data_IF_717762914773
#
_entry.id   IF_717762914773
#
_cell.length_a   1.000
_cell.length_b   1.000
_cell.length_c   1.000
_cell.angle_alpha   90.00
_cell.angle_beta   90.00
_cell.angle_gamma   90.00
#
_symmetry.space_group_name_H-M   'P 1'
#
loop_
_entity.id
_entity.type
_entity.pdbx_description
1 polymer ?
#
# COMPACT_ATOMS: atom_id res chain seq x y z
N UNK A 1 17.26 21.54 13.35
CA UNK A 1 16.61 20.12 12.18
C UNK A 1 15.75 20.89 12.20
N UNK A 2 15.73 20.66 11.08
CA UNK A 2 14.24 21.32 10.25
C UNK A 2 13.33 20.23 10.56
N UNK A 3 12.00 20.27 11.23
CA UNK A 3 10.72 20.08 11.74
C UNK A 3 10.24 19.80 10.22
N UNK A 4 10.21 18.20 10.04
CA UNK A 4 9.09 17.73 8.52
C UNK A 4 7.89 18.88 9.01
N UNK A 5 7.63 19.43 8.20
CA UNK A 5 6.21 20.18 7.99
C UNK A 5 5.16 19.34 7.66
N UNK A 6 4.39 18.68 8.43
CA UNK A 6 3.21 17.59 8.15
C UNK A 6 2.25 18.91 7.52
N UNK A 7 1.81 19.15 6.66
CA UNK A 7 1.24 20.14 5.97
C UNK A 7 -0.55 19.28 6.33
N UNK A 8 -1.49 19.51 6.68
CA UNK A 8 -2.71 19.35 6.88
C UNK A 8 -3.16 19.15 5.69
N UNK A 9 -2.92 17.31 5.47
CA UNK A 9 -3.60 17.32 3.97
C UNK A 9 -5.40 17.09 4.00
N UNK A 10 -5.87 18.31 4.32
CA UNK A 10 -6.88 18.23 4.16
C UNK A 10 -7.92 18.05 2.55
N UNK A 11 -7.09 18.09 1.52
CA UNK A 11 -7.45 17.42 0.75
C UNK A 11 -6.79 16.74 0.39
N UNK A 12 -8.33 16.00 -0.46
CA UNK A 12 -7.91 14.14 -0.79
C UNK A 12 -6.93 14.13 -2.07
N UNK A 13 -5.69 13.28 -1.93
CA UNK A 13 -5.38 13.32 -2.71
C UNK A 13 -5.58 12.33 -3.89
N UNK A 14 -6.23 13.06 -5.22
CA UNK A 14 -6.60 12.23 -5.91
C UNK A 14 -5.62 11.45 -7.16
N UNK A 15 -4.79 11.79 -6.91
CA UNK A 15 -3.49 11.12 -7.06
C UNK A 15 -3.72 9.30 -7.12
N UNK A 16 -4.75 8.71 -5.71
CA UNK A 16 -4.69 7.48 -5.75
C UNK A 16 -5.14 6.57 -7.01
N UNK A 17 -4.69 6.17 -7.84
CA UNK A 17 -5.30 5.19 -8.77
C UNK A 17 -6.00 3.94 -8.92
N UNK A 18 -5.28 2.86 -7.45
CA UNK A 18 -5.52 1.90 -7.53
C UNK A 18 -5.91 1.76 -5.67
N UNK A 19 -6.99 0.92 -5.14
CA UNK A 19 -6.80 0.82 -3.64
C UNK A 19 -6.92 -0.90 -3.82
N UNK A 20 -6.15 -1.80 -2.98
CA UNK A 20 -6.32 -3.14 -2.39
C UNK A 20 -6.83 -3.14 -1.09
N UNK A 21 -7.56 -4.80 -0.78
CA UNK A 21 -7.96 -4.83 0.70
C UNK A 21 -7.39 -6.44 0.55
N UNK A 22 -6.56 -6.90 0.99
CA UNK A 22 -5.96 -8.30 1.53
C UNK A 22 -7.17 -8.10 2.43
N UNK A 23 -8.05 -9.68 2.61
CA UNK A 23 -9.00 -9.90 3.75
C UNK A 23 -9.17 -11.37 3.72
N UNK A 24 -9.93 -12.25 4.86
CA UNK A 24 -10.22 -13.43 4.60
C UNK A 24 -11.59 -14.07 3.22
N UNK A 25 -11.47 -14.92 2.61
CA UNK A 25 -12.24 -15.07 2.01
C UNK A 25 -13.60 -15.37 2.17
N UNK A 26 -14.02 -15.89 3.27
CA UNK A 26 -15.41 -15.76 4.02
C UNK A 26 -15.76 -13.99 4.39
N UNK A 27 -14.98 -13.30 4.09
CA UNK A 27 -15.42 -11.48 4.35
C UNK A 27 -15.30 -11.14 3.11
N UNK A 28 -14.92 -11.68 2.19
CA UNK A 28 -14.92 -11.12 0.92
C UNK A 28 -16.23 -10.74 0.29
N UNK A 29 -17.35 -11.46 -0.03
CA UNK A 29 -18.38 -11.45 -0.59
C UNK A 29 -19.11 -10.27 0.29
N UNK A 30 -18.98 -10.14 1.75
CA UNK A 30 -19.50 -9.00 2.38
C UNK A 30 -19.08 -7.71 1.87
N UNK A 31 -17.79 -7.91 1.79
CA UNK A 31 -16.85 -6.44 1.22
C UNK A 31 -17.46 -6.22 0.15
N UNK A 32 -17.66 -7.12 -0.83
CA UNK A 32 -17.72 -6.39 -2.42
C UNK A 32 -19.56 -6.33 -2.18
N UNK A 33 -20.35 -6.65 -1.33
CA UNK A 33 -21.56 -6.72 -1.53
C UNK A 33 -21.89 -4.95 -0.51
N UNK A 34 -20.43 -4.34 -0.53
CA UNK A 34 -20.53 -2.70 0.41
C UNK A 34 -20.79 -2.82 2.13
N UNK A 35 -20.44 -3.91 2.66
CA UNK A 35 -20.67 -3.98 3.84
C UNK A 35 -19.04 -3.46 4.60
N UNK A 36 -18.87 -2.46 4.45
CA UNK A 36 -17.40 -2.20 4.78
C UNK A 36 -17.06 -1.88 6.78
N UNK A 37 -16.05 -2.39 7.08
CA UNK A 37 -16.11 -2.86 8.86
C UNK A 37 -14.38 -1.98 8.78
N UNK A 38 -14.85 -1.06 9.67
CA UNK A 38 -14.04 -0.69 10.61
C UNK A 38 -13.33 -1.35 11.79
N UNK A 39 -12.01 -1.08 11.89
CA UNK A 39 -11.08 -1.60 13.15
C UNK A 39 -11.08 -0.14 14.23
N UNK A 40 -10.81 -0.57 15.35
CA UNK A 40 -9.52 0.44 16.05
C UNK A 40 -8.10 0.35 16.23
N UNK A 41 -7.32 1.92 16.35
CA UNK A 41 -6.03 1.36 16.51
C UNK A 41 -6.05 0.67 17.91
N UNK A 42 -6.74 0.52 18.74
CA UNK A 42 -6.00 -0.40 20.14
C UNK A 42 -5.93 -1.95 19.33
N UNK A 43 -6.90 -2.09 18.62
CA UNK A 43 -7.16 -3.37 17.93
C UNK A 43 -5.74 -4.09 17.80
N UNK A 44 -5.28 -3.15 16.76
CA UNK A 44 -3.61 -3.74 15.95
C UNK A 44 -2.54 -3.53 17.26
N UNK A 45 -2.61 -2.60 18.19
CA UNK A 45 -1.59 -2.41 19.15
C UNK A 45 -1.96 -3.71 19.93
N UNK A 46 -3.16 -4.54 20.05
CA UNK A 46 -3.57 -5.69 20.64
C UNK A 46 -2.96 -7.31 19.70
N UNK A 47 -3.21 -7.10 18.57
CA UNK A 47 -2.35 -7.95 17.66
C UNK A 47 -1.16 -7.93 17.38
N UNK A 48 -0.38 -7.24 17.97
CA UNK A 48 1.23 -7.15 18.18
C UNK A 48 1.44 -7.55 19.09
N UNK A 49 0.62 -7.34 20.02
CA UNK A 49 0.91 -7.84 21.63
C UNK A 49 1.15 -9.83 21.61
N UNK A 50 0.03 -10.06 21.13
CA UNK A 50 -0.33 -11.25 20.64
C UNK A 50 0.75 -11.98 19.68
N UNK A 51 1.22 -11.12 18.89
CA UNK A 51 2.41 -11.53 18.52
C UNK A 51 2.40 -11.52 16.52
N UNK A 52 1.19 -11.23 16.60
CA UNK A 52 0.69 -11.01 14.84
C UNK A 52 1.46 -10.08 14.56
N UNK A 53 2.53 -10.12 14.47
CA UNK A 53 3.63 -9.12 13.31
C UNK A 53 3.07 -8.54 12.07
N UNK A 54 2.74 -7.63 11.63
CA UNK A 54 2.63 -7.20 10.12
C UNK A 54 0.89 -6.46 9.94
N UNK A 55 0.06 -7.72 11.13
CA UNK A 55 -1.08 -6.74 10.90
C UNK A 55 -1.29 -5.70 12.39
N UNK A 56 -0.07 -5.90 13.41
CA UNK A 56 0.08 -4.80 14.11
C UNK A 56 0.81 -4.48 14.75
N UNK A 57 0.70 -3.16 14.99
CA UNK A 57 1.86 -2.39 15.20
C UNK A 57 1.33 -1.86 16.56
N UNK A 58 2.83 -2.00 17.68
CA UNK A 58 2.47 -1.40 19.33
C UNK A 58 3.17 -0.15 19.42
N UNK A 59 3.15 0.41 18.34
CA UNK A 59 3.42 1.84 18.31
C UNK A 59 2.62 2.84 17.34
N UNK A 60 1.07 2.22 17.47
CA UNK A 60 0.29 2.49 16.56
C UNK A 60 -0.26 3.98 17.44
N UNK A 61 -0.56 4.96 16.71
CA UNK A 61 -1.17 5.98 17.58
C UNK A 61 -0.09 6.57 18.51
N UNK A 62 1.10 6.61 18.04
CA UNK A 62 1.83 7.14 19.47
C UNK A 62 2.40 8.69 18.37
N UNK A 63 2.42 9.20 19.23
CA UNK A 63 3.00 11.58 18.62
C UNK A 63 4.08 11.89 19.69
N UNK A 64 4.74 11.31 20.65
CA UNK A 64 5.56 11.31 20.91
C UNK A 64 6.46 9.80 21.23
N UNK A 65 7.83 10.02 21.47
CA UNK A 65 9.26 8.85 21.68
C UNK A 65 10.03 10.07 22.83
N UNK A 66 10.27 9.52 23.81
CA UNK A 66 10.90 10.02 24.90
C UNK A 66 11.85 9.23 25.67
N UNK A 67 13.62 9.48 25.46
CA UNK A 67 14.29 8.47 26.44
C UNK A 67 13.94 7.90 27.74
N UNK A 68 14.05 6.78 28.29
CA UNK A 68 13.48 6.58 29.54
C UNK A 68 14.18 7.36 30.68
N UNK A 69 15.31 8.04 30.16
CA UNK A 69 15.68 8.70 31.84
C UNK A 69 15.60 10.35 31.41
N UNK A 70 14.66 10.67 30.37
CA UNK A 70 14.35 11.81 30.39
C UNK A 70 13.12 12.22 31.45
N UNK A 71 14.10 13.31 32.51
CA UNK A 71 13.09 13.62 33.65
C UNK A 71 12.57 14.99 33.50
N UNK A 72 12.55 15.61 32.16
CA UNK A 72 11.91 17.07 31.38
C UNK A 72 10.45 17.10 32.24
N UNK A 73 10.28 18.32 32.62
CA UNK A 73 8.88 18.96 33.78
C UNK A 73 7.79 18.66 32.46
N UNK A 74 7.81 18.66 30.89
CA UNK A 74 6.77 17.98 30.19
C UNK A 74 6.34 16.91 30.06
N UNK A 75 7.61 16.06 30.18
CA UNK A 75 7.43 14.42 30.03
C UNK A 75 6.56 14.04 31.08
N UNK A 76 6.86 14.62 32.29
CA UNK A 76 6.50 14.24 33.99
C UNK A 76 4.83 14.44 33.78
N UNK A 77 4.92 15.81 33.40
CA UNK A 77 3.66 16.45 33.09
C UNK A 77 2.85 15.49 31.78
N UNK A 78 3.36 14.79 31.21
CA UNK A 78 2.83 14.10 29.82
C UNK A 78 2.42 12.03 30.67
N UNK A 79 2.92 12.14 31.73
CA UNK A 79 2.69 10.67 32.10
C UNK A 79 2.10 11.34 33.45
N UNK A 80 1.78 11.96 33.79
CA UNK A 80 0.28 12.19 35.12
C UNK A 80 -0.97 12.83 33.99
N UNK A 81 -0.68 12.69 32.80
CA UNK A 81 -1.63 12.89 32.09
C UNK A 81 -2.97 12.10 32.05
N UNK A 82 -4.16 12.14 32.60
CA UNK A 82 -5.62 11.02 32.30
C UNK A 82 -5.64 10.79 30.62
N UNK A 83 -5.44 11.52 29.99
CA UNK A 83 -6.06 11.09 28.65
C UNK A 83 -4.67 10.76 27.51
N UNK A 84 -3.35 10.51 28.03
CA UNK A 84 -2.29 10.04 27.51
C UNK A 84 -2.00 8.90 28.27
N UNK A 85 -1.38 7.94 27.64
CA UNK A 85 -1.07 6.42 28.13
C UNK A 85 0.01 6.81 27.69
N UNK A 86 1.19 5.73 28.20
CA UNK A 86 2.56 5.79 28.27
C UNK A 86 3.29 4.18 28.22
N UNK A 87 4.28 4.17 27.62
CA UNK A 87 4.88 2.58 27.50
C UNK A 87 6.50 2.58 27.28
N UNK A 88 7.13 1.77 27.46
CA UNK A 88 8.23 1.91 27.45
C UNK A 88 8.25 -0.01 26.60
N UNK A 89 9.40 0.88 25.14
CA UNK A 89 9.13 -0.40 24.39
C UNK A 89 10.90 0.02 23.63
N UNK A 90 11.59 -0.98 23.48
CA UNK A 90 13.32 -0.75 22.74
C UNK A 90 13.94 0.35 23.57
N UNK A 91 13.41 0.31 25.46
CA UNK A 91 14.60 1.35 25.48
C UNK A 91 13.88 3.18 25.89
N UNK A 92 12.58 3.47 24.98
CA UNK A 92 11.94 4.28 23.95
C UNK A 92 11.05 4.52 25.31
N UNK A 93 10.65 5.46 25.65
CA UNK A 93 8.94 5.59 26.28
C UNK A 93 8.21 6.50 25.15
N UNK A 94 7.15 6.10 24.65
CA UNK A 94 6.34 6.45 23.93
C UNK A 94 4.36 6.87 24.41
N UNK A 95 4.53 8.07 23.97
CA UNK A 95 2.79 8.61 24.25
C UNK A 95 2.07 8.67 23.18
N UNK A 96 0.38 8.18 23.80
CA UNK A 96 -0.31 8.25 22.60
C UNK A 96 -1.57 8.44 23.58
N UNK A 97 -2.33 9.06 22.87
CA UNK A 97 -3.96 9.77 23.47
C UNK A 97 -4.82 8.65 23.24
N UNK A 98 -5.40 8.56 24.36
CA UNK A 98 -5.93 7.48 24.73
C UNK A 98 -7.40 7.31 24.29
N UNK A 99 -8.00 8.41 23.62
CA UNK A 99 -9.57 8.90 22.91
C UNK A 99 -8.82 8.60 21.60
N UNK A 100 -7.91 8.51 21.31
CA UNK A 100 -7.88 7.99 19.81
C UNK A 100 -7.40 6.94 19.20
N UNK A 101 -7.34 5.85 20.63
CA UNK A 101 -7.48 4.55 20.25
C UNK A 101 -8.90 3.64 20.36
N UNK A 102 -9.74 4.63 20.01
CA UNK A 102 -11.17 4.27 20.34
C UNK A 102 -12.12 4.71 18.90
N UNK A 103 -11.11 5.54 18.00
CA UNK A 103 -11.56 5.41 16.83
C UNK A 103 -11.59 4.82 15.79
N UNK A 104 -12.63 4.84 14.93
CA UNK A 104 -12.82 4.04 14.11
C UNK A 104 -11.73 4.39 12.69
N UNK A 105 -11.19 3.10 12.28
CA UNK A 105 -10.10 3.09 11.29
C UNK A 105 -10.39 2.21 10.38
N UNK A 106 -10.49 2.34 8.98
CA UNK A 106 -10.08 1.85 7.31
C UNK A 106 -9.03 1.75 7.02
N UNK A 107 -8.11 0.93 7.29
CA UNK A 107 -6.69 0.16 6.88
C UNK A 107 -6.54 -0.53 5.27
N UNK A 108 -6.20 0.08 4.32
CA UNK A 108 -5.71 -0.31 2.78
C UNK A 108 -4.97 0.19 2.22
N UNK A 109 -4.28 -0.94 1.38
CA UNK A 109 -3.00 -0.05 0.39
C UNK A 109 -3.33 0.23 -0.70
N UNK A 110 -2.64 1.49 -0.75
CA UNK A 110 -2.77 2.48 -2.01
C UNK A 110 -1.84 2.78 -3.48
N UNK A 111 -1.97 2.77 -4.14
CA UNK A 111 -0.98 2.94 -5.24
C UNK A 111 -1.60 4.43 -5.66
N UNK A 112 -0.32 5.78 -5.88
CA UNK A 112 -0.73 6.29 -6.29
C UNK A 112 0.37 7.17 -7.65
N UNK A 113 -0.18 7.96 -8.39
CA UNK A 113 0.80 8.06 -9.51
C UNK A 113 2.30 8.03 -9.47
N UNK A 114 2.71 7.94 -8.61
CA UNK A 114 4.26 8.30 -8.16
C UNK A 114 4.73 6.26 -7.68
N UNK A 115 3.34 5.48 -7.68
CA UNK A 115 4.07 4.36 -7.58
C UNK A 115 4.11 3.45 -9.01
N UNK A 116 3.84 4.28 -10.12
CA UNK A 116 4.12 3.60 -11.62
C UNK A 116 4.69 4.49 -12.06
N UNK A 117 5.33 3.07 -12.90
CA UNK A 117 6.26 3.39 -13.93
C UNK A 117 5.65 3.65 -15.47
N UNK A 118 5.82 4.68 -16.09
CA UNK A 118 5.23 4.92 -17.21
C UNK A 118 5.88 4.81 -18.58
N UNK A 119 5.74 3.64 -19.93
CA UNK A 119 5.86 3.88 -20.99
C UNK A 119 5.22 3.69 -22.26
N UNK A 120 5.67 3.55 -23.52
CA UNK A 120 4.98 3.61 -24.57
C UNK A 120 5.26 2.72 -25.29
N UNK A 121 4.59 1.29 -26.29
CA UNK A 121 4.74 0.61 -26.56
C UNK A 121 5.12 1.19 -28.10
N UNK A 122 5.29 -0.13 -29.23
CA UNK A 122 5.52 0.32 -30.55
C UNK A 122 4.50 0.29 -31.33
N UNK A 123 3.41 0.16 -30.67
CA UNK A 123 1.90 0.41 -31.27
C UNK A 123 1.31 1.66 -30.80
N UNK A 124 1.91 2.46 -29.87
CA UNK A 124 1.45 3.93 -29.25
C UNK A 124 0.57 3.76 -27.91
N UNK A 125 0.57 2.56 -27.34
CA UNK A 125 -0.45 2.59 -26.64
C UNK A 125 0.63 2.74 -24.91
N UNK A 126 0.13 3.24 -24.16
CA UNK A 126 0.55 3.94 -23.06
C UNK A 126 0.60 2.44 -21.93
N UNK A 127 1.30 2.44 -21.22
CA UNK A 127 1.62 1.75 -20.02
C UNK A 127 1.90 1.92 -18.98
N UNK A 128 1.42 1.75 -17.49
CA UNK A 128 1.74 2.40 -16.60
C UNK A 128 1.51 0.96 -15.42
N UNK A 129 2.78 0.65 -15.36
CA UNK A 129 3.39 -0.92 -14.66
C UNK A 129 3.63 -0.15 -12.91
N UNK A 130 3.07 -1.27 -12.51
CA UNK A 130 3.53 -0.82 -10.45
C UNK A 130 3.36 -2.48 -10.40
N UNK A 131 3.67 -2.58 -8.78
CA UNK A 131 3.74 -3.51 -8.16
C UNK A 131 3.46 -3.53 -6.76
N UNK A 132 2.81 -4.17 -6.23
CA UNK A 132 2.62 -4.78 -4.65
C UNK A 132 3.51 -5.85 -3.56
N UNK A 133 4.33 -5.00 -3.18
CA UNK A 133 5.34 -6.59 -2.85
C UNK A 133 4.87 -7.44 -2.01
N UNK A 134 5.61 -8.48 -1.98
CA UNK A 134 5.16 -9.93 -1.59
C UNK A 134 5.13 -9.38 0.08
N UNK A 135 5.56 -8.83 0.32
CA UNK A 135 5.99 -8.43 2.24
C UNK A 135 4.50 -7.93 2.70
N UNK A 136 3.79 -6.79 1.80
CA UNK A 136 2.73 -6.83 1.92
C UNK A 136 1.59 -8.07 2.52
N UNK A 137 1.44 -8.93 1.72
CA UNK A 137 0.68 -10.28 1.34
C UNK A 137 1.16 -11.21 2.61
N UNK A 138 2.67 -10.96 2.65
CA UNK A 138 2.83 -11.64 4.18
C UNK A 138 2.32 -11.50 5.57
N UNK A 139 2.40 -10.31 5.72
CA UNK A 139 1.81 -9.20 6.87
C UNK A 139 0.07 -10.08 6.72
N UNK A 140 -0.01 -9.87 6.09
CA UNK A 140 -1.69 -10.11 6.17
C UNK A 140 -2.21 -11.32 6.20
N UNK A 141 -1.63 -12.62 5.59
CA UNK A 141 -1.54 -13.73 5.77
C UNK A 141 -0.87 -14.65 6.93
N UNK A 142 -0.33 -13.75 7.91
CA UNK A 142 -0.17 -14.18 9.27
C UNK A 142 1.07 -15.44 8.91
N UNK A 143 1.89 -15.04 7.78
CA UNK A 143 3.35 -15.81 7.94
C UNK A 143 2.93 -17.26 7.22
N UNK A 144 1.79 -17.42 6.36
CA UNK A 144 1.23 -18.80 6.05
C UNK A 144 2.10 -18.84 5.41
N UNK A 145 3.25 -20.09 4.87
CA UNK A 145 3.93 -21.10 4.03
C UNK A 145 2.65 -21.69 2.97
N UNK A 146 3.60 -21.45 1.90
CA UNK A 146 2.45 -21.98 0.60
C UNK A 146 1.69 -23.29 0.91
N UNK A 147 2.65 -24.06 1.80
CA UNK A 147 2.12 -25.63 2.25
C UNK A 147 1.22 -25.19 3.23
N UNK A 148 1.34 -24.37 4.15
CA UNK A 148 -0.14 -24.03 5.61
C UNK A 148 -1.21 -23.61 4.34
N UNK A 149 -1.14 -22.37 3.60
CA UNK A 149 -2.52 -21.78 2.39
C UNK A 149 -3.22 -23.40 2.00
N UNK A 150 -2.62 -24.02 1.42
CA UNK A 150 -3.08 -25.64 0.85
C UNK A 150 -3.59 -26.18 1.91
N UNK A 151 -3.53 -25.98 3.16
CA UNK A 151 -4.28 -27.15 3.83
C UNK A 151 -5.42 -26.46 5.41
N UNK A 152 -5.27 -25.14 4.94
CA UNK A 152 -6.12 -24.45 5.72
C UNK A 152 -7.48 -24.29 5.05
N UNK A 153 -8.46 -23.86 6.22
CA UNK A 153 -10.26 -24.14 5.19
C UNK A 153 -10.18 -23.02 4.32
N UNK A 154 -10.93 -23.62 2.86
CA UNK A 154 -11.26 -22.69 2.30
C UNK A 154 -11.43 -21.27 2.17
N UNK A 155 -12.33 -21.44 3.50
CA UNK A 155 -12.50 -19.73 3.91
C UNK A 155 -12.16 -18.57 4.71
N UNK A 156 -11.11 -19.62 5.61
CA UNK A 156 -10.13 -18.93 6.00
C UNK A 156 -8.92 -18.50 4.94
N UNK A 157 -8.99 -18.64 3.94
CA UNK A 157 -8.04 -18.46 2.69
C UNK A 157 -7.87 -16.65 2.67
N UNK A 158 -6.63 -15.79 2.65
CA UNK A 158 -6.45 -14.51 2.12
C UNK A 158 -6.51 -14.45 0.62
N UNK A 159 -7.53 -13.52 0.55
CA UNK A 159 -7.88 -12.88 -0.84
C UNK A 159 -7.66 -11.73 -1.27
N UNK A 160 -7.49 -10.84 -2.42
CA UNK A 160 -7.15 -9.78 -2.19
C UNK A 160 -8.09 -8.92 -3.44
N UNK A 161 -8.80 -8.04 -2.60
CA UNK A 161 -9.88 -7.36 -3.81
C UNK A 161 -9.58 -5.96 -4.15
N UNK A 162 -9.31 -5.31 -5.54
CA UNK A 162 -8.89 -4.31 -5.63
C UNK A 162 -10.15 -3.48 -5.77
N UNK A 163 -10.16 -2.38 -5.80
CA UNK A 163 -10.99 -1.20 -5.99
C UNK A 163 -10.61 -0.44 -7.05
N UNK A 164 -10.84 -0.88 -8.32
CA UNK A 164 -10.69 0.28 -9.59
C UNK A 164 -11.24 1.51 -9.69
N UNK A 165 -12.02 2.24 -8.93
CA UNK A 165 -12.45 3.50 -9.27
C UNK A 165 -12.55 4.02 -7.51
N UNK A 166 -10.91 4.04 -6.99
CA UNK A 166 -11.13 4.41 -5.48
C UNK A 166 -12.44 5.95 -5.81
N UNK A 167 -11.85 7.00 -5.98
CA UNK A 167 -13.23 7.99 -6.39
C UNK A 167 -14.41 7.64 -5.79
N UNK A 168 -14.93 6.73 -6.67
CA UNK A 168 -16.50 6.58 -6.56
C UNK A 168 -16.90 5.60 -5.40
N UNK A 169 -15.43 4.92 -4.94
CA UNK A 169 -15.38 4.18 -3.55
C UNK A 169 -15.54 5.18 -2.14
N UNK A 170 -14.57 6.08 -2.63
CA UNK A 170 -14.84 6.99 -1.15
C UNK A 170 -15.86 8.18 -1.32
N UNK A 171 -16.31 7.92 -2.30
CA UNK A 171 -18.05 9.03 -2.49
C UNK A 171 -18.90 8.27 -1.80
N UNK A 172 -19.05 7.02 -1.90
CA UNK A 172 -19.99 6.12 -1.14
C UNK A 172 -19.52 5.62 0.09
N UNK A 173 -18.46 5.79 0.42
CA UNK A 173 -17.97 5.86 1.98
C UNK A 173 -18.74 7.11 2.67
N UNK A 174 -18.01 7.75 2.16
CA UNK A 174 -18.45 9.46 2.80
C UNK A 174 -20.02 10.04 2.44
N UNK A 175 -20.76 9.45 1.47
CA UNK A 175 -22.78 9.41 1.99
C UNK A 175 -22.96 8.78 2.55
N UNK A 176 -22.16 7.66 2.55
CA UNK A 176 -22.82 6.06 4.01
C UNK A 176 -22.86 6.75 5.20
N UNK A 177 -21.51 7.51 5.68
CA UNK A 177 -20.82 7.84 7.14
C UNK A 177 -22.31 9.23 7.09
N UNK A 178 -21.94 10.31 6.30
CA UNK A 178 -22.92 11.37 6.44
C UNK A 178 -24.46 10.70 6.64
N UNK A 179 -24.75 9.71 5.92
CA UNK A 179 -25.97 9.53 6.33
C UNK A 179 -26.54 8.90 7.97
N UNK A 180 -25.53 8.63 8.88
CA UNK A 180 -25.37 8.10 9.69
C UNK A 180 -25.46 8.83 10.63
N UNK A 181 -24.62 10.50 9.72
CA UNK A 181 -24.64 11.71 11.15
C UNK A 181 -23.49 12.25 10.95
N UNK A 182 -22.40 11.78 10.72
CA UNK A 182 -21.20 12.28 10.45
C UNK A 182 -20.30 13.21 9.81
N UNK A 183 -20.38 14.41 10.48
CA UNK A 183 -19.85 15.70 9.19
C UNK A 183 -19.23 15.30 8.34
N UNK A 184 -18.64 15.57 7.01
CA UNK A 184 -17.61 15.45 6.12
C UNK A 184 -16.37 15.61 6.46
N UNK A 185 -15.96 17.09 7.76
CA UNK A 185 -15.03 17.84 8.07
C UNK A 185 -13.93 16.59 9.07
N UNK A 186 -15.36 15.38 9.69
CA UNK A 186 -14.61 14.23 10.84
C UNK A 186 -14.47 12.90 9.94
N UNK A 187 -14.27 13.31 8.46
CA UNK A 187 -13.80 11.98 8.05
C UNK A 187 -12.61 12.36 7.59
N UNK A 188 -11.58 11.87 7.68
CA UNK A 188 -9.94 12.11 7.34
C UNK A 188 -9.88 10.69 6.18
N UNK A 189 -9.51 10.90 4.88
CA UNK A 189 -9.05 9.79 3.91
C UNK A 189 -7.41 10.44 3.72
N UNK A 190 -6.69 9.41 4.13
CA UNK A 190 -5.27 9.75 3.80
C UNK A 190 -4.46 8.77 3.26
N UNK A 191 -3.27 8.80 3.02
CA UNK A 191 -1.90 7.89 2.86
C UNK A 191 -1.60 8.26 4.51
N UNK A 192 -0.79 7.21 4.64
CA UNK A 192 0.01 7.15 5.46
C UNK A 192 1.59 7.41 5.86
N UNK A 193 2.11 8.38 6.57
CA UNK A 193 3.40 8.74 6.47
C UNK A 193 4.53 7.64 6.73
N UNK A 194 5.31 7.11 6.45
CA UNK A 194 6.20 6.24 7.41
C UNK A 194 7.38 7.31 8.04
N UNK A 195 7.54 7.07 8.86
CA UNK A 195 8.94 7.57 9.99
C UNK A 195 9.42 6.44 10.58
N UNK A 196 10.61 7.13 10.83
CA UNK A 196 11.52 6.37 12.07
C UNK A 196 10.75 6.40 13.53
N UNK A 197 9.97 5.80 14.50
CA UNK A 197 8.87 6.47 15.45
C UNK A 197 10.03 6.60 16.64
N UNK A 198 11.04 5.39 16.16
CA UNK A 198 12.22 5.87 18.00
C UNK A 198 13.07 7.06 17.99
N UNK A 199 13.15 8.04 16.86
CA UNK A 199 13.19 9.14 16.81
C UNK A 199 12.49 10.75 16.90
N UNK A 200 11.12 10.27 16.95
CA UNK A 200 9.72 11.20 17.09
C UNK A 200 10.03 12.42 18.33
N UNK A 201 10.13 13.22 18.16
CA UNK A 201 10.06 14.53 18.97
C UNK A 201 8.96 15.36 18.66
N UNK A 202 7.88 14.72 18.26
CA UNK A 202 6.78 15.81 17.75
C UNK A 202 5.67 15.79 18.80
N UNK A 203 5.61 16.69 19.10
CA UNK A 203 4.66 16.84 20.82
C UNK A 203 3.45 17.63 20.12
N UNK A 204 3.62 18.29 18.67
CA UNK A 204 2.62 19.20 17.98
C UNK A 204 1.66 18.66 16.97
N UNK A 205 1.63 17.35 16.99
CA UNK A 205 0.50 16.96 16.20
C UNK A 205 -0.73 17.08 16.43
N UNK A 206 -1.95 16.99 15.75
CA UNK A 206 -3.13 18.08 16.43
C UNK A 206 -3.29 15.98 16.07
N UNK A 207 -4.49 15.98 17.12
CA UNK A 207 -5.69 15.09 17.16
C UNK A 207 -6.09 14.99 16.14
N UNK A 208 -7.01 13.76 15.32
CA UNK A 208 -6.06 12.63 15.32
C UNK A 208 -5.23 12.02 14.25
N UNK A 209 -4.08 13.43 13.71
CA UNK A 209 -3.20 12.83 12.83
C UNK A 209 -2.27 12.20 13.04
N UNK A 210 -1.71 11.91 14.46
CA UNK A 210 -0.49 10.82 14.78
C UNK A 210 -1.58 9.54 14.26
N UNK A 211 -2.65 9.17 13.99
CA UNK A 211 -3.57 7.79 13.58
C UNK A 211 -2.92 7.96 12.23
N UNK A 212 -1.95 8.80 11.16
CA UNK A 212 -1.25 8.75 10.02
C UNK A 212 0.16 8.63 9.64
N UNK A 213 0.36 8.49 11.21
CA UNK A 213 1.97 8.19 11.24
C UNK A 213 2.42 6.59 11.72
N UNK A 214 3.11 6.11 10.95
CA UNK A 214 3.32 4.66 11.12
C UNK A 214 5.09 4.00 11.13
N UNK A 215 5.37 3.60 11.91
CA UNK A 215 6.88 3.26 11.67
C UNK A 215 7.13 2.75 10.28
N UNK A 216 8.63 3.06 10.00
CA UNK A 216 9.22 3.27 8.73
C UNK A 216 9.10 1.46 7.90
N UNK A 217 9.53 0.63 9.47
CA UNK A 217 9.78 -0.44 9.15
C UNK A 217 8.08 -1.26 8.37
N UNK A 218 7.46 -0.49 8.08
CA UNK A 218 5.97 -0.82 7.70
C UNK A 218 5.51 -0.67 6.08
N UNK A 219 6.83 0.45 5.84
CA UNK A 219 6.52 1.18 4.74
C UNK A 219 5.89 0.56 3.17
N UNK A 220 6.47 -0.50 2.98
CA UNK A 220 5.83 -1.54 2.37
C UNK A 220 4.42 -1.95 2.14
N UNK A 221 3.78 -1.59 3.16
CA UNK A 221 2.25 -1.37 3.15
C UNK A 221 1.46 -0.44 2.95
N UNK A 222 2.39 0.84 1.69
CA UNK A 222 1.48 2.12 1.06
C UNK A 222 0.17 2.48 1.76
N UNK A 223 0.06 2.59 2.95
CA UNK A 223 -1.49 2.26 4.03
C UNK A 223 -1.75 3.71 3.20
N UNK A 224 -3.51 3.58 2.80
CA UNK A 224 -3.94 4.97 2.78
C UNK A 224 -5.25 4.45 3.93
N UNK A 225 -5.65 5.08 4.90
CA UNK A 225 -6.80 5.27 6.00
C UNK A 225 -7.81 5.97 5.75
N UNK A 226 -8.87 5.88 6.14
CA UNK A 226 -9.87 6.44 6.93
C UNK A 226 -10.52 6.72 8.11
N UNK A 227 -10.17 7.94 8.50
CA UNK A 227 -10.36 7.89 10.17
C UNK A 227 -11.73 8.78 10.30
N UNK A 228 -12.28 8.26 11.05
CA UNK A 228 -13.79 8.87 11.71
C UNK A 228 -13.59 9.40 12.74
N UNK A 229 -13.05 10.73 12.53
CA UNK A 229 -12.71 11.21 14.02
C UNK A 229 -14.01 12.03 14.43
N UNK A 230 -14.50 11.53 14.96
CA UNK A 230 -16.32 12.02 16.17
C UNK A 230 -16.00 11.62 17.81
N UNK A 231 -16.64 12.57 18.25
CA UNK A 231 -16.79 12.05 19.74
C UNK A 231 -18.17 12.02 20.00
N UNK A 232 -19.20 12.10 18.82
CA UNK A 232 -20.76 11.94 18.49
C UNK A 232 -21.09 10.77 19.18
N UNK A 233 -21.75 10.81 20.81
CA UNK A 233 -22.49 9.47 21.11
C UNK A 233 -23.07 8.64 20.39
N UNK A 234 -24.00 9.01 19.69
CA UNK A 234 -24.78 8.53 19.07
C UNK A 234 -24.74 8.02 18.13
N UNK A 235 -23.78 8.41 17.38
CA UNK A 235 -22.87 7.72 16.09
C UNK A 235 -21.85 6.78 16.39
N UNK A 236 -20.91 6.62 17.96
CA UNK A 236 -20.56 5.75 18.47
C UNK A 236 -20.89 4.79 18.75
N UNK A 237 -22.74 4.63 19.35
CA UNK A 237 -23.82 3.78 19.72
C UNK A 237 -23.72 2.74 18.39
N UNK A 238 -24.14 3.65 17.20
CA UNK A 238 -24.95 3.11 15.60
C UNK A 238 -23.75 2.23 15.51
N UNK A 239 -22.54 2.89 15.61
CA UNK A 239 -21.06 2.04 14.78
C UNK A 239 -21.60 0.61 15.93
N UNK A 240 -21.24 0.09 16.95
CA UNK A 240 -21.34 -0.61 17.97
C UNK A 240 -22.70 -1.56 17.69
N UNK A 241 -23.77 -1.15 17.43
CA UNK A 241 -25.21 -1.92 16.75
C UNK A 241 -24.99 -2.25 15.65
N UNK A 242 -24.08 -1.86 14.78
CA UNK A 242 -23.77 -2.10 13.11
C UNK A 242 -22.73 -2.84 13.13
N UNK A 243 -21.84 -3.90 14.45
CA UNK A 243 -20.77 -4.33 14.45
C UNK A 243 -19.29 -3.64 13.69
N UNK A 244 -19.39 -2.34 14.14
CA UNK A 244 -18.59 -1.78 13.12
C UNK A 244 -18.73 -1.61 11.78
N UNK A 245 -19.70 -1.53 11.20
CA UNK A 245 -19.79 -2.30 9.80
C UNK A 245 -20.55 -1.08 9.26
N UNK A 246 -20.42 -0.36 7.84
CA UNK A 246 -21.07 0.63 7.26
C UNK A 246 -21.39 0.05 5.75
N UNK A 247 -23.06 -0.21 5.54
CA UNK A 247 -23.19 -0.29 3.78
C UNK A 247 -22.96 1.15 3.34
N UNK A 248 -21.91 0.82 2.22
CA UNK A 248 -21.93 1.56 1.23
C UNK A 248 -22.87 1.52 -0.36
N UNK A 249 -23.47 0.07 -0.31
CA UNK A 249 -23.86 -0.37 -1.51
C UNK A 249 -22.80 -1.08 -2.39
N UNK A 250 -23.27 -1.76 -3.12
CA UNK A 250 -22.17 -2.87 -4.06
C UNK A 250 -21.08 -2.39 -4.38
N UNK A 251 -20.28 -2.82 -4.79
CA UNK A 251 -18.75 -2.78 -4.74
C UNK A 251 -18.96 -3.51 -6.63
N UNK A 252 -19.59 -4.87 -6.94
CA UNK A 252 -19.06 -5.06 -7.95
C UNK A 252 -19.07 -4.88 -9.25
N UNK A 253 -18.99 -3.22 -9.63
CA UNK A 253 -19.10 -2.37 -10.36
C UNK A 253 -17.41 -1.92 -10.48
N UNK A 254 -17.26 -1.61 -9.12
CA UNK A 254 -15.92 -0.60 -9.13
C UNK A 254 -14.83 -1.80 -8.43
N UNK A 255 -15.25 -3.09 -8.08
CA UNK A 255 -14.20 -3.54 -7.55
C UNK A 255 -13.99 -5.46 -7.52
N UNK A 256 -13.14 -5.66 -7.73
CA UNK A 256 -12.77 -7.40 -8.48
C UNK A 256 -12.15 -7.86 -7.35
N UNK A 257 -12.15 -9.16 -6.94
CA UNK A 257 -11.75 -10.33 -6.23
C UNK A 257 -10.50 -11.11 -7.13
N UNK A 258 -9.17 -11.48 -6.49
CA UNK A 258 -8.47 -11.98 -6.96
C UNK A 258 -7.92 -13.19 -5.88
N UNK A 259 -7.38 -14.34 -6.23
CA UNK A 259 -6.89 -15.59 -5.60
C UNK A 259 -5.34 -14.34 -4.84
N UNK A 260 -5.03 -14.92 -3.23
CA UNK A 260 -4.09 -14.36 -2.94
C UNK A 260 -2.56 -14.90 -3.50
N UNK A 261 -1.56 -14.13 -3.61
CA UNK A 261 -0.39 -14.47 -4.15
C UNK A 261 0.50 -14.64 -3.15
N UNK A 262 1.91 -15.67 -3.60
CA UNK A 262 3.14 -15.37 -2.58
C UNK A 262 4.39 -14.92 -2.82
N UNK A 263 3.80 -14.63 -4.27
CA UNK A 263 5.22 -13.15 -4.59
C UNK A 263 4.85 -11.85 -4.67
N UNK A 264 5.50 -11.04 -5.24
CA UNK A 264 4.75 -9.37 -5.67
C UNK A 264 3.84 -9.50 -7.06
N UNK A 265 3.16 -8.92 -6.80
CA UNK A 265 2.32 -9.06 -7.51
C UNK A 265 2.20 -7.85 -8.51
N UNK A 266 2.41 -7.94 -9.68
CA UNK A 266 2.53 -7.09 -10.73
C UNK A 266 1.45 -7.07 -11.84
N UNK A 267 1.10 -5.44 -12.08
CA UNK A 267 0.46 -5.45 -13.03
C UNK A 267 0.59 -3.90 -13.54
N UNK A 268 0.07 -4.35 -14.79
CA UNK A 268 0.15 -2.99 -16.40
C UNK A 268 -0.99 -2.47 -16.28
N UNK A 269 -1.42 -0.67 -16.11
CA UNK A 269 -2.72 -0.38 -16.88
C UNK A 269 -2.44 0.17 -18.36
N UNK A 270 -3.27 -0.72 -19.33
CA UNK A 270 -3.04 -0.07 -20.68
C UNK A 270 -3.75 0.50 -20.74
N UNK A 271 -3.32 1.97 -21.36
CA UNK A 271 -4.01 3.02 -21.77
C UNK A 271 -5.51 3.17 -21.36
N UNK A 272 -4.94 3.24 -19.76
CA UNK A 272 -5.50 4.06 -18.75
C UNK A 272 -7.34 3.14 -17.98
N UNK A 273 -7.50 2.35 -18.86
CA UNK A 273 -8.74 1.30 -18.99
C UNK A 273 -8.61 -0.18 -18.68
N UNK A 274 -7.17 -0.88 -19.09
CA UNK A 274 -7.51 -2.11 -19.37
C UNK A 274 -6.07 -2.62 -18.61
N UNK A 275 -6.73 -3.34 -17.39
CA UNK A 275 -5.47 -3.52 -16.43
C UNK A 275 -4.93 -5.25 -16.88
N UNK A 276 -3.82 -5.30 -16.84
CA UNK A 276 -3.17 -6.39 -16.86
C UNK A 276 -2.44 -7.23 -16.07
N UNK A 277 -2.84 -8.23 -15.72
CA UNK A 277 -1.58 -8.76 -14.51
C UNK A 277 -0.72 -9.53 -14.65
N UNK A 278 0.33 -9.84 -14.23
CA UNK A 278 1.58 -10.70 -15.00
C UNK A 278 1.15 -12.19 -14.43
N UNK A 279 0.28 -12.89 -14.91
CA UNK A 279 0.35 -14.49 -15.21
C UNK A 279 1.62 -15.47 -14.95
N UNK A 280 2.30 -16.06 -13.75
CA UNK A 280 3.19 -16.56 -13.78
C UNK A 280 3.30 -17.84 -14.62
N UNK A 281 4.47 -17.99 -16.04
CA UNK A 281 4.00 -18.98 -16.88
C UNK A 281 3.49 -18.66 -18.04
N UNK A 282 5.03 -18.58 -18.69
CA UNK A 282 5.36 -19.37 -20.31
C UNK A 282 7.17 -19.71 -19.39
N UNK A 283 7.08 -21.09 -20.45
CA UNK A 283 8.14 -21.78 -20.79
C UNK A 283 9.47 -20.54 -20.91
N UNK A 284 10.50 -21.02 -20.34
CA UNK A 284 11.57 -20.24 -20.29
C UNK A 284 12.48 -20.43 -21.96
N UNK A 285 12.00 -19.64 -22.63
CA UNK A 285 12.05 -19.04 -24.14
C UNK A 285 13.41 -18.52 -23.80
N UNK A 286 14.98 -18.68 -24.35
CA UNK A 286 16.26 -18.60 -24.74
C UNK A 286 15.92 -17.01 -24.94
N UNK A 287 17.04 -16.00 -24.72
CA UNK A 287 16.68 -14.44 -25.21
C UNK A 287 16.87 -14.70 -26.71
N UNK A 288 17.53 -15.72 -27.12
CA UNK A 288 17.77 -15.85 -28.58
C UNK A 288 16.78 -16.22 -29.43
N UNK A 289 15.48 -17.25 -28.73
CA UNK A 289 14.51 -17.12 -29.28
C UNK A 289 13.25 -16.07 -29.80
N UNK A 290 13.42 -15.18 -28.60
CA UNK A 290 12.38 -13.84 -28.41
C UNK A 290 12.67 -13.11 -29.99
N UNK A 291 11.37 -12.54 -30.12
CA UNK A 291 11.17 -11.62 -31.24
C UNK A 291 11.47 -10.46 -30.73
N UNK A 292 12.12 -9.21 -30.87
CA UNK A 292 12.30 -7.86 -30.97
C UNK A 292 11.40 -7.40 -30.10
N UNK A 293 9.75 -7.41 -29.82
CA UNK A 293 9.20 -6.55 -29.37
C UNK A 293 8.84 -7.20 -27.71
N UNK A 294 8.88 -8.93 -27.59
CA UNK A 294 9.11 -9.40 -26.81
C UNK A 294 10.75 -9.31 -25.91
N UNK A 295 11.61 -9.59 -26.40
CA UNK A 295 12.51 -8.52 -25.80
C UNK A 295 12.68 -6.99 -25.34
N UNK A 296 12.56 -6.11 -26.35
CA UNK A 296 12.40 -5.03 -25.21
C UNK A 296 11.35 -4.71 -24.08
N UNK A 297 10.19 -5.49 -24.30
CA UNK A 297 9.09 -5.85 -23.14
C UNK A 297 9.84 -6.38 -22.08
N UNK A 298 10.87 -7.36 -22.11
CA UNK A 298 11.19 -7.65 -21.14
C UNK A 298 12.54 -7.61 -20.26
N UNK A 299 13.34 -6.18 -21.28
CA UNK A 299 14.32 -4.94 -21.49
C UNK A 299 13.60 -4.36 -19.83
N UNK A 300 12.38 -3.67 -20.51
CA UNK A 300 11.71 -2.45 -19.84
C UNK A 300 10.87 -2.92 -18.24
N UNK A 301 10.58 -4.17 -18.21
CA UNK A 301 10.34 -5.04 -16.94
C UNK A 301 11.41 -5.55 -16.11
N UNK A 302 12.32 -5.80 -16.32
CA UNK A 302 13.78 -6.04 -15.93
C UNK A 302 14.51 -4.34 -15.48
N UNK A 303 14.28 -3.37 -16.19
CA UNK A 303 14.72 -1.97 -15.86
C UNK A 303 13.57 -1.67 -15.03
N UNK A 304 12.43 -1.79 -14.92
CA UNK A 304 11.37 -1.27 -13.77
C UNK A 304 11.64 -2.63 -12.64
N UNK A 305 12.69 -2.99 -12.32
CA UNK A 305 12.16 -3.97 -11.19
C UNK A 305 11.11 -4.95 -11.18
N UNK A 306 10.48 -4.70 -12.36
CA UNK A 306 9.06 -5.78 -12.26
C UNK A 306 9.41 -6.93 -12.47
N UNK A 307 8.66 -8.29 -12.15
CA UNK A 307 8.84 -9.86 -12.25
C UNK A 307 8.71 -10.04 -13.78
N UNK A 308 9.92 -10.79 -14.03
CA UNK A 308 9.77 -11.62 -15.40
C UNK A 308 9.40 -12.80 -14.85
N UNK A 309 9.11 -13.85 -15.93
CA UNK A 309 8.84 -15.22 -16.47
C UNK A 309 9.23 -15.86 -15.01
N UNK A 310 8.97 -17.17 -14.51
CA UNK A 310 9.32 -17.38 -13.40
C UNK A 310 8.75 -17.03 -12.20
N UNK A 311 8.63 -15.66 -12.00
CA UNK A 311 8.07 -15.03 -10.74
C UNK A 311 9.41 -14.48 -9.93
N UNK A 312 10.64 -13.89 -11.16
CA UNK A 312 12.07 -13.39 -10.14
C UNK A 312 12.20 -11.67 -10.35
N UNK A 313 12.09 -11.19 -9.72
CA UNK A 313 12.63 -10.24 -9.68
C UNK A 313 14.11 -10.12 -9.72
N UNK A 314 14.82 -9.43 -10.89
CA UNK A 314 16.10 -9.41 -11.12
C UNK A 314 16.76 -7.63 -10.05
N UNK A 315 18.05 -8.44 -9.06
CA UNK A 315 17.99 -7.21 -8.69
C UNK A 315 19.89 -6.84 -8.58
N UNK A 316 20.31 -5.98 -8.30
CA UNK A 316 22.20 -5.53 -7.86
C UNK A 316 22.60 -6.36 -9.53
N UNK A 317 23.54 -7.43 -9.23
CA UNK A 317 24.70 -7.70 -10.90
C UNK A 317 24.22 -7.79 -11.39
N UNK A 318 22.73 -9.48 -11.19
CA UNK A 318 22.00 -10.04 -12.30
C UNK A 318 21.36 -9.27 -12.76
N UNK A 319 20.77 -8.07 -12.33
CA UNK A 319 19.75 -7.23 -13.51
C UNK A 319 20.73 -6.52 -14.13
N UNK A 320 22.36 -6.27 -13.89
CA UNK A 320 22.76 -5.68 -15.08
C UNK A 320 23.35 -6.80 -15.89
N UNK A 321 23.59 -7.45 -15.67
CA UNK A 321 24.13 -8.64 -16.40
C UNK A 321 22.71 -9.29 -17.20
N UNK A 322 21.52 -9.58 -17.02
CA UNK A 322 20.73 -9.41 -18.07
C UNK A 322 20.25 -8.41 -18.67
N UNK A 323 20.24 -7.25 -18.36
CA UNK A 323 19.99 -5.91 -19.22
C UNK A 323 21.08 -5.72 -20.17
N UNK A 324 22.25 -5.80 -19.99
CA UNK A 324 23.34 -5.91 -20.79
C UNK A 324 23.06 -6.95 -21.96
N UNK A 325 22.45 -8.38 -21.67
CA UNK A 325 22.70 -9.50 -22.65
C UNK A 325 21.56 -9.03 -23.17
N UNK A 326 20.18 -8.71 -23.44
CA UNK A 326 19.21 -8.51 -24.03
C UNK A 326 19.20 -7.54 -24.83
N UNK A 327 20.22 -5.85 -24.16
CA UNK A 327 20.26 -5.28 -25.09
C UNK A 327 21.68 -5.95 -26.05
N UNK A 328 22.61 -6.31 -26.03
CA UNK A 328 23.49 -6.78 -26.43
C UNK A 328 22.48 -7.56 -27.90
N UNK A 329 21.76 -8.83 -27.41
CA UNK A 329 20.64 -9.07 -28.62
C UNK A 329 20.10 -8.30 -29.23
N UNK A 330 19.74 -7.27 -29.23
CA UNK A 330 18.76 -6.27 -29.69
C UNK A 330 19.47 -5.62 -30.36
N UNK A 331 20.60 -4.94 -29.95
CA UNK A 331 21.68 -4.61 -31.02
C UNK A 331 22.10 -5.40 -32.29
N UNK A 332 23.04 -6.36 -31.93
CA UNK A 332 23.00 -7.69 -32.35
C UNK A 332 22.27 -7.84 -34.08
N UNK A 333 21.27 -8.63 -33.24
CA UNK A 333 20.43 -9.62 -33.80
C UNK A 333 19.54 -8.29 -34.62
N UNK A 334 19.16 -7.37 -34.41
CA UNK A 334 18.19 -6.36 -35.06
C UNK A 334 18.71 -5.04 -35.49
N UNK A 335 19.39 -4.89 -35.07
CA UNK A 335 20.16 -3.90 -35.75
C UNK A 335 19.99 -2.35 -35.28
N UNK A 336 19.34 -2.52 -33.79
CA UNK A 336 18.57 -1.43 -33.06
C UNK A 336 19.17 -0.90 -31.44
N UNK A 337 19.19 -0.04 -31.67
CA UNK A 337 19.73 0.85 -29.77
C UNK A 337 19.04 0.84 -28.91
N UNK A 338 19.50 0.69 -27.88
CA UNK A 338 18.37 1.24 -26.52
C UNK A 338 19.56 2.14 -26.23
N UNK A 339 18.59 3.53 -25.91
CA UNK A 339 19.55 4.40 -25.18
C UNK A 339 18.44 4.62 -24.11
N UNK A 340 18.62 5.83 -22.68
CA UNK A 340 17.98 5.49 -21.77
C UNK A 340 17.86 7.18 -21.78
N UNK A 341 17.41 8.27 -21.91
CA UNK A 341 17.72 9.53 -21.77
C UNK A 341 15.52 10.57 -21.11
N UNK A 342 15.64 11.33 -20.23
CA UNK A 342 15.17 12.12 -19.70
C UNK A 342 13.71 10.62 -18.78
N UNK A 343 14.63 9.83 -18.27
CA UNK A 343 13.64 8.72 -17.93
C UNK A 343 12.46 7.60 -18.83
N UNK A 344 13.26 8.18 -20.30
CA UNK A 344 12.36 6.90 -21.22
C UNK A 344 13.50 6.52 -22.25
N UNK A 345 13.03 5.14 -22.38
CA UNK A 345 13.73 4.42 -23.14
C UNK A 345 13.36 4.75 -24.68
N UNK A 346 14.53 5.10 -25.57
CA UNK A 346 14.34 5.59 -26.67
C UNK A 346 14.96 4.26 -27.49
N UNK A 347 13.97 4.05 -28.48
CA UNK A 347 14.69 2.67 -29.48
C UNK A 347 15.37 3.79 -31.09
N UNK A 348 16.62 3.32 -31.18
CA UNK A 348 16.94 4.14 -32.56
C UNK A 348 16.93 2.70 -33.65
N UNK A 349 16.93 2.71 -35.06
CA UNK A 349 17.72 2.08 -35.95
C UNK A 349 19.22 2.18 -35.96
N UNK A 350 20.04 1.59 -35.87
CA UNK A 350 21.57 1.59 -35.85
C UNK A 350 21.64 2.16 -37.07
N UNK A 351 21.45 2.00 -38.11
CA UNK A 351 21.29 2.58 -39.55
C UNK A 351 21.57 4.28 -39.93
N UNK A 352 21.04 4.47 -39.04
CA UNK A 352 20.69 6.39 -38.74
C UNK A 352 21.50 6.58 -37.51
N UNK A 353 22.27 6.82 -37.18
CA UNK A 353 23.69 6.98 -36.33
C UNK A 353 24.86 7.68 -36.94
N UNK A 354 24.73 7.29 -38.07
CA UNK A 354 26.10 7.67 -38.83
C UNK A 354 26.05 8.40 -39.53
N UNK A 355 24.80 9.65 -39.80
CA UNK A 355 24.71 10.96 -40.05
C UNK A 355 23.99 11.89 -38.77
N UNK A 356 25.28 12.16 -38.12
CA UNK A 356 25.13 13.38 -37.49
C UNK A 356 26.26 13.78 -36.57
#
# INVERSE_FOLDING_TARGET
>A
MSHPEIKPIFNYDFSTVLVFKCTRKKFADSFLSGNIYFNKPKAWVRDEELGNKGRGDILEGTFLAAKNDDTSHFIENLKLSPDISNFEYNGVTYFRRSCNQELFCLCMYGLNSNSFNSWIDANGNKHLLSKISKDYFTDFSENLSQDDFNTIDDSEKPVVIMIKNPHEFFIRLRRALSSLGIPEDDIIIAPVEYIDKSQIHIANIPSPLELLLKDSYYDHQSEIRVIINTTNMDFLQKMEDLSSTVSIGSLHDIAELFDFYFDDMVFDIVNGNQIMFNLPHSEERSFNDMRIDELVDLYIKIECEAIISGGQILSGKAKEDALAKIKNIIETRFGVILSHKDNQIIIYNSQNSTKA
#
